data_IF_416170516502
#
_entry.id   IF_416170516502
#
_cell.length_a   1.000
_cell.length_b   1.000
_cell.length_c   1.000
_cell.angle_alpha   90.00
_cell.angle_beta   90.00
_cell.angle_gamma   90.00
#
_symmetry.space_group_name_H-M   'P 1'
#
loop_
_entity.id
_entity.type
_entity.pdbx_description
1 polymer ?
#
# COMPACT_ATOMS: atom_id res chain seq x y z
N UNK A 1 -16.21 10.82 -22.35
CA UNK A 1 -16.20 9.48 -22.06
C UNK A 1 -16.03 8.53 -20.88
N UNK A 2 -16.75 8.26 -19.76
CA UNK A 2 -16.35 7.66 -18.67
C UNK A 2 -15.95 6.33 -18.99
N UNK A 3 -14.98 5.61 -18.60
CA UNK A 3 -14.67 4.26 -18.93
C UNK A 3 -15.13 3.72 -17.70
N UNK A 4 -16.18 2.94 -18.57
CA UNK A 4 -16.69 1.52 -16.92
C UNK A 4 -15.32 0.92 -16.50
N UNK A 5 -15.00 1.39 -15.40
CA UNK A 5 -14.02 0.77 -14.68
C UNK A 5 -14.36 -1.04 -14.49
N UNK A 6 -14.04 -2.01 -14.99
CA UNK A 6 -14.36 -3.42 -14.79
C UNK A 6 -14.41 -3.57 -13.72
N UNK A 7 -15.85 -4.89 -13.87
CA UNK A 7 -16.21 -5.44 -11.99
C UNK A 7 -14.46 -5.92 -11.38
N UNK A 8 -14.73 -5.76 -10.15
CA UNK A 8 -13.30 -6.48 -9.38
C UNK A 8 -12.92 -7.96 -9.29
N UNK A 9 -14.11 -8.63 -9.87
CA UNK A 9 -13.93 -9.98 -10.71
C UNK A 9 -13.57 -10.23 -11.99
N UNK A 10 -13.20 -9.23 -12.82
CA UNK A 10 -13.10 -9.52 -13.99
C UNK A 10 -11.36 -8.82 -14.65
N UNK A 11 -10.58 -8.56 -12.67
CA UNK A 11 -9.51 -8.28 -12.98
C UNK A 11 -8.92 -9.70 -12.88
N UNK A 12 -8.76 -10.54 -13.38
CA UNK A 12 -8.03 -12.01 -13.25
C UNK A 12 -6.97 -11.95 -13.60
N UNK A 13 -5.69 -12.52 -13.13
CA UNK A 13 -4.18 -12.82 -13.43
C UNK A 13 -4.62 -13.92 -13.65
N UNK A 14 -4.72 -14.53 -15.04
CA UNK A 14 -4.92 -15.40 -15.66
C UNK A 14 -3.58 -16.85 -15.74
N UNK A 15 -2.02 -16.12 -15.85
CA UNK A 15 -0.94 -16.87 -15.32
C UNK A 15 -1.16 -17.38 -14.10
N UNK A 16 -1.54 -16.66 -13.01
CA UNK A 16 -1.57 -17.45 -11.64
C UNK A 16 -2.85 -18.58 -11.45
N UNK A 17 -4.02 -18.49 -12.08
CA UNK A 17 -4.95 -18.70 -12.47
C UNK A 17 -4.49 -20.35 -12.96
N UNK A 18 -3.75 -20.52 -14.00
CA UNK A 18 -3.08 -21.64 -14.58
C UNK A 18 -2.41 -22.35 -13.73
N UNK A 19 -1.22 -21.57 -13.00
CA UNK A 19 -0.99 -22.07 -12.19
C UNK A 19 -1.47 -22.78 -11.45
N UNK A 20 -2.04 -22.36 -10.33
CA UNK A 20 -2.91 -22.72 -9.21
C UNK A 20 -3.28 -24.04 -9.73
N UNK A 21 -4.39 -23.98 -11.16
CA UNK A 21 -4.75 -25.28 -11.43
C UNK A 21 -3.69 -26.78 -11.69
N UNK A 22 -2.64 -26.28 -12.33
CA UNK A 22 -1.22 -26.44 -11.97
C UNK A 22 -0.89 -27.57 -11.44
N UNK A 23 -0.24 -26.90 -10.23
CA UNK A 23 0.19 -27.01 -8.72
C UNK A 23 -0.45 -27.69 -8.15
N UNK A 24 -1.82 -26.81 -7.29
CA UNK A 24 -2.64 -27.74 -6.25
C UNK A 24 -2.74 -28.97 -6.24
N UNK A 25 -2.91 -29.81 -7.67
CA UNK A 25 -3.27 -31.36 -7.50
C UNK A 25 -1.85 -32.31 -7.57
N UNK A 26 -0.78 -31.92 -7.65
CA UNK A 26 0.84 -31.69 -7.54
C UNK A 26 1.00 -31.82 -5.76
N UNK A 27 0.77 -30.52 -5.46
CA UNK A 27 0.57 -30.88 -3.95
C UNK A 27 -0.62 -31.84 -3.28
N UNK A 28 -1.57 -31.65 -3.32
CA UNK A 28 -2.43 -32.72 -2.82
C UNK A 28 -1.69 -34.20 -3.21
N UNK A 29 -1.19 -34.72 -4.41
CA UNK A 29 -0.46 -36.11 -4.01
C UNK A 29 0.56 -36.40 -3.52
N UNK A 30 0.66 -35.36 -3.13
CA UNK A 30 2.29 -35.23 -2.10
C UNK A 30 1.66 -35.47 -0.77
N UNK A 31 0.61 -35.05 -0.81
CA UNK A 31 0.19 -34.45 1.06
C UNK A 31 0.17 -35.89 1.93
N UNK A 32 0.18 -36.72 1.57
CA UNK A 32 -0.09 -37.94 2.10
C UNK A 32 1.58 -38.60 2.89
N UNK A 33 2.78 -38.20 1.69
CA UNK A 33 4.07 -38.92 1.88
C UNK A 33 4.75 -38.35 3.53
N UNK A 34 6.08 -38.69 3.49
CA UNK A 34 6.69 -37.91 4.59
C UNK A 34 7.41 -36.51 3.95
N UNK A 35 8.05 -36.03 4.70
CA UNK A 35 8.83 -34.40 4.84
C UNK A 35 9.86 -34.98 3.65
N UNK A 36 11.00 -35.57 3.48
CA UNK A 36 12.03 -36.14 2.25
C UNK A 36 10.98 -36.24 1.06
N UNK A 37 10.25 -37.35 0.68
CA UNK A 37 9.09 -37.55 -0.11
C UNK A 37 8.81 -36.18 -0.95
N UNK A 38 8.02 -35.23 -0.01
CA UNK A 38 7.41 -33.91 -0.25
C UNK A 38 8.47 -33.15 -1.18
N UNK A 39 9.54 -33.39 -0.90
CA UNK A 39 10.82 -32.29 -1.12
C UNK A 39 11.21 -32.69 -2.61
N UNK A 40 11.28 -33.98 -2.07
CA UNK A 40 12.21 -34.65 -3.78
C UNK A 40 11.49 -34.87 -4.61
N UNK A 41 10.20 -35.64 -4.10
CA UNK A 41 9.63 -36.49 -4.87
C UNK A 41 9.05 -37.88 -4.48
N UNK A 42 8.46 -38.80 -5.28
CA UNK A 42 8.21 -40.18 -5.22
C UNK A 42 8.45 -40.46 -6.59
N UNK A 43 9.76 -41.08 -6.75
CA UNK A 43 10.12 -41.30 -7.93
C UNK A 43 9.31 -43.20 -8.95
N UNK A 44 8.82 -43.89 -7.93
CA UNK A 44 7.88 -44.84 -8.29
C UNK A 44 6.29 -44.51 -8.52
N UNK A 45 6.26 -43.20 -8.57
CA UNK A 45 4.56 -43.32 -8.42
C UNK A 45 4.67 -41.36 -9.28
N UNK A 46 5.85 -41.61 -9.86
CA UNK A 46 6.08 -40.56 -10.65
C UNK A 46 6.17 -38.93 -9.99
N UNK A 47 5.88 -38.78 -9.26
CA UNK A 47 5.27 -37.88 -8.12
C UNK A 47 6.64 -37.14 -8.32
N UNK A 48 6.60 -35.27 -8.68
CA UNK A 48 7.67 -34.48 -8.80
C UNK A 48 7.60 -33.82 -7.40
N UNK A 49 9.28 -33.69 -6.41
CA UNK A 49 9.12 -32.66 -5.52
C UNK A 49 8.63 -31.35 -5.76
N UNK A 50 8.28 -30.89 -3.94
CA UNK A 50 8.32 -29.47 -4.77
C UNK A 50 9.60 -28.71 -5.07
N UNK A 51 10.69 -28.79 -4.53
CA UNK A 51 11.89 -28.35 -5.12
C UNK A 51 12.28 -28.45 -6.25
N UNK A 52 11.75 -29.29 -7.31
CA UNK A 52 11.95 -29.42 -8.14
C UNK A 52 10.59 -28.80 -8.98
N UNK A 53 9.77 -28.39 -8.55
CA UNK A 53 8.89 -28.10 -8.94
C UNK A 53 8.64 -26.47 -8.72
N UNK A 54 9.89 -25.98 -8.13
CA UNK A 54 10.15 -24.54 -7.89
C UNK A 54 11.17 -24.12 -8.72
N UNK A 55 12.02 -24.76 -8.79
CA UNK A 55 12.66 -24.59 -10.07
C UNK A 55 12.05 -24.39 -11.20
N UNK A 56 11.46 -25.06 -11.77
CA UNK A 56 10.13 -25.31 -12.97
C UNK A 56 9.64 -24.18 -13.03
N UNK A 57 9.16 -23.68 -12.44
CA UNK A 57 7.99 -22.78 -11.80
C UNK A 57 9.31 -21.38 -11.83
N UNK A 58 10.43 -21.17 -11.35
CA UNK A 58 11.38 -20.18 -11.80
C UNK A 58 11.60 -19.99 -13.39
N UNK A 59 11.64 -21.12 -13.73
CA UNK A 59 12.16 -20.89 -15.15
C UNK A 59 10.94 -20.18 -16.01
N UNK A 60 9.55 -20.86 -15.71
CA UNK A 60 8.54 -20.19 -16.58
C UNK A 60 8.60 -18.81 -15.85
N UNK A 61 7.98 -18.50 -14.90
CA UNK A 61 8.28 -16.80 -14.48
C UNK A 61 9.16 -16.21 -15.16
N UNK A 62 10.68 -16.71 -14.87
CA UNK A 62 11.71 -15.92 -16.21
C UNK A 62 10.96 -15.70 -17.61
N UNK A 63 10.60 -17.02 -17.84
CA UNK A 63 10.17 -16.68 -19.05
C UNK A 63 9.26 -15.94 -19.79
N UNK A 64 8.17 -15.73 -18.86
CA UNK A 64 6.74 -15.21 -18.79
C UNK A 64 7.12 -13.53 -18.40
N UNK A 65 7.70 -13.23 -17.74
CA UNK A 65 8.43 -11.74 -16.93
C UNK A 65 9.31 -11.87 -17.41
N UNK A 66 10.48 -11.40 -18.30
CA UNK A 66 11.76 -11.28 -18.46
C UNK A 66 11.82 -9.73 -17.90
N UNK A 67 13.79 -10.01 -17.92
CA UNK A 67 14.11 -8.69 -17.56
C UNK A 67 14.82 -8.52 -18.58
N UNK A 68 15.11 -7.24 -19.60
CA UNK A 68 15.85 -6.72 -20.17
C UNK A 68 16.82 -6.04 -20.06
N UNK A 69 17.17 -6.18 -18.62
CA UNK A 69 18.60 -5.22 -18.50
C UNK A 69 19.76 -6.13 -18.67
N UNK A 70 20.57 -6.20 -18.96
CA UNK A 70 22.11 -6.83 -18.49
C UNK A 70 22.13 -7.55 -16.95
N UNK A 71 22.42 -9.10 -17.44
CA UNK A 71 22.35 -10.00 -16.00
C UNK A 71 23.10 -9.79 -15.04
N UNK A 72 24.14 -8.82 -14.92
CA UNK A 72 24.32 -8.00 -13.60
C UNK A 72 23.21 -7.01 -13.14
N UNK A 73 22.19 -6.52 -14.06
CA UNK A 73 21.20 -5.53 -13.73
C UNK A 73 19.87 -5.65 -13.37
N UNK A 74 19.65 -7.56 -13.48
CA UNK A 74 18.27 -8.04 -13.63
C UNK A 74 18.15 -7.92 -12.26
N UNK A 75 16.50 -7.77 -12.34
CA UNK A 75 16.22 -8.16 -10.34
C UNK A 75 14.68 -8.90 -10.72
N UNK A 76 13.73 -9.29 -11.85
CA UNK A 76 12.95 -10.04 -12.07
C UNK A 76 11.89 -9.45 -11.75
N UNK A 77 11.79 -8.11 -10.95
CA UNK A 77 10.57 -7.52 -10.08
C UNK A 77 9.38 -8.01 -10.30
N UNK A 78 8.55 -8.08 -11.40
CA UNK A 78 7.41 -8.83 -12.46
C UNK A 78 7.20 -10.02 -11.58
N UNK A 79 8.44 -10.60 -12.03
CA UNK A 79 8.29 -12.81 -11.36
C UNK A 79 7.85 -12.44 -10.14
N UNK A 80 8.78 -11.43 -8.98
CA UNK A 80 8.82 -11.60 -7.56
C UNK A 80 7.61 -11.47 -7.28
N UNK A 81 6.71 -10.31 -7.97
CA UNK A 81 5.07 -10.23 -7.40
C UNK A 81 4.42 -10.91 -7.67
N UNK A 82 4.22 -11.97 -8.69
CA UNK A 82 3.60 -13.07 -9.29
C UNK A 82 3.81 -14.42 -7.99
N UNK A 83 5.47 -14.62 -7.93
CA UNK A 83 5.89 -15.12 -6.76
C UNK A 83 4.66 -15.16 -5.46
N UNK A 84 4.37 -13.75 -4.98
CA UNK A 84 3.32 -13.93 -3.96
C UNK A 84 2.33 -14.22 -4.22
N UNK A 85 1.74 -13.37 -5.08
CA UNK A 85 0.01 -13.47 -5.95
C UNK A 85 0.00 -15.03 -5.46
N UNK A 86 1.20 -16.17 -6.29
CA UNK A 86 0.67 -17.63 -7.03
C UNK A 86 0.51 -18.11 -5.16
N UNK A 87 1.65 -17.77 -4.01
CA UNK A 87 1.50 -18.46 -2.71
C UNK A 87 0.04 -17.67 -2.27
N UNK A 88 -0.57 -16.97 -2.26
CA UNK A 88 -1.63 -16.06 -1.77
C UNK A 88 -2.97 -17.29 -2.55
N UNK A 89 -2.88 -16.91 -3.59
CA UNK A 89 -3.71 -18.04 -4.74
C UNK A 89 -4.07 -19.38 -3.70
N UNK A 90 -2.75 -20.14 -4.26
CA UNK A 90 -2.50 -21.44 -3.60
C UNK A 90 -2.86 -21.76 -2.54
N UNK A 91 -2.95 -20.67 -1.28
CA UNK A 91 -4.09 -20.97 0.17
C UNK A 91 -4.88 -20.90 -0.27
N UNK A 92 -5.76 -19.56 -0.99
CA UNK A 92 -7.23 -19.82 -0.93
C UNK A 92 -7.70 -20.63 -1.62
N UNK A 93 -6.84 -21.52 -3.09
CA UNK A 93 -7.88 -22.54 -3.56
C UNK A 93 -7.50 -24.04 -2.61
N UNK A 94 -6.53 -24.06 -1.41
CA UNK A 94 -6.31 -25.28 -1.05
C UNK A 94 -7.21 -25.24 0.33
N UNK A 95 -8.11 -23.96 0.51
CA UNK A 95 -9.19 -24.00 1.20
C UNK A 95 -10.69 -24.79 0.72
N UNK A 96 -10.88 -24.35 -0.67
CA UNK A 96 -11.68 -24.60 -1.31
C UNK A 96 -12.34 -25.34 -2.22
N UNK A 97 -10.87 -26.01 -2.80
CA UNK A 97 -10.71 -26.81 -4.18
C UNK A 97 -9.93 -28.27 -3.51
N UNK A 98 -9.55 -28.67 -2.72
CA UNK A 98 -9.19 -29.82 -2.51
C UNK A 98 -9.92 -30.76 -2.43
N UNK A 99 -9.53 -32.10 -3.19
CA UNK A 99 -10.63 -33.25 -3.06
C UNK A 99 -10.57 -33.78 -1.59
N UNK A 100 -9.69 -33.91 -0.93
CA UNK A 100 -9.55 -34.45 0.44
C UNK A 100 -9.09 -33.01 1.35
N UNK A 101 -10.07 -32.79 2.34
CA UNK A 101 -10.19 -31.65 3.40
C UNK A 101 -9.12 -31.87 4.41
N UNK A 102 -8.63 -33.48 4.76
CA UNK A 102 -7.54 -33.77 5.56
C UNK A 102 -5.82 -33.46 5.19
N UNK A 103 -5.84 -33.25 4.02
CA UNK A 103 -5.14 -32.82 2.93
C UNK A 103 -4.21 -31.17 3.04
N UNK A 104 -5.32 -30.62 4.05
CA UNK A 104 -5.21 -28.95 4.16
C UNK A 104 -3.77 -28.21 4.70
N UNK A 105 -3.66 -29.24 5.88
CA UNK A 105 -2.41 -28.45 6.14
C UNK A 105 -0.97 -29.28 6.46
N UNK A 106 -1.06 -30.46 5.54
CA UNK A 106 0.01 -30.92 4.81
C UNK A 106 0.20 -29.93 3.21
N UNK A 107 -1.21 -29.67 2.36
CA UNK A 107 -0.77 -28.84 1.42
C UNK A 107 -0.06 -27.24 1.94
N UNK A 108 -1.22 -26.94 2.70
CA UNK A 108 -0.65 -25.65 3.03
C UNK A 108 1.45 -25.58 3.33
N UNK A 109 1.75 -26.54 4.03
CA UNK A 109 3.25 -26.77 4.33
C UNK A 109 3.66 -26.72 3.25
N UNK A 110 2.96 -28.13 2.22
CA UNK A 110 4.07 -28.02 0.93
C UNK A 110 4.17 -26.87 0.46
N UNK A 111 3.17 -25.32 0.03
CA UNK A 111 2.52 -24.52 -0.61
C UNK A 111 3.94 -23.26 0.33
N UNK A 112 4.17 -23.44 1.42
CA UNK A 112 4.79 -22.73 1.90
C UNK A 112 6.05 -23.51 1.92
N UNK A 113 6.77 -24.36 2.06
CA UNK A 113 8.08 -25.17 1.11
C UNK A 113 8.38 -24.48 -0.23
N UNK A 114 7.98 -24.88 -1.01
CA UNK A 114 7.72 -24.78 -2.38
C UNK A 114 7.61 -23.17 -2.48
N UNK A 115 7.19 -22.53 -1.84
CA UNK A 115 7.01 -20.68 -1.44
C UNK A 115 9.04 -20.31 -1.60
N UNK A 116 8.97 -20.94 -0.33
CA UNK A 116 10.54 -20.56 -0.12
C UNK A 116 11.35 -21.08 -1.01
N UNK A 117 11.05 -21.83 -1.36
CA UNK A 117 12.29 -22.41 -2.92
C UNK A 117 12.48 -21.95 -3.25
N UNK A 118 11.21 -21.58 -4.44
CA UNK A 118 11.06 -20.12 -5.25
C UNK A 118 11.25 -18.64 -4.89
N UNK A 119 10.99 -18.56 -4.19
CA UNK A 119 11.61 -17.21 -3.50
C UNK A 119 13.50 -17.20 -3.08
N UNK A 120 13.80 -18.40 -2.67
CA UNK A 120 15.41 -18.08 -2.69
C UNK A 120 16.40 -18.41 -4.12
N UNK A 121 15.11 -18.99 -5.01
CA UNK A 121 15.81 -19.20 -6.62
C UNK A 121 15.61 -17.74 -7.03
N UNK A 122 15.34 -16.84 -6.34
CA UNK A 122 15.27 -14.92 -6.84
C UNK A 122 16.00 -14.27 -5.68
N UNK A 123 16.69 -14.71 -4.52
CA UNK A 123 17.37 -14.04 -3.50
C UNK A 123 18.01 -12.84 -4.37
N UNK A 124 19.01 -12.96 -5.22
CA UNK A 124 20.35 -12.67 -5.92
C UNK A 124 19.65 -11.21 -6.27
N UNK A 125 18.76 -11.47 -7.11
CA UNK A 125 17.77 -10.58 -7.35
C UNK A 125 16.99 -8.99 -6.52
N UNK A 126 16.64 -9.77 -5.47
CA UNK A 126 15.41 -9.48 -4.82
C UNK A 126 16.78 -8.39 -3.54
N UNK A 127 18.10 -9.23 -3.25
CA UNK A 127 19.18 -8.07 -3.36
C UNK A 127 19.68 -7.06 -3.89
N UNK A 128 19.57 -7.30 -5.06
CA UNK A 128 20.20 -6.27 -5.99
C UNK A 128 18.86 -5.24 -5.83
N UNK A 129 17.92 -5.29 -6.01
CA UNK A 129 16.62 -4.40 -6.13
C UNK A 129 16.56 -3.70 -4.63
N UNK A 130 16.92 -4.56 -3.61
CA UNK A 130 17.17 -3.58 -1.90
C UNK A 130 18.31 -3.03 -2.06
N UNK A 131 19.48 -3.26 -2.50
CA UNK A 131 20.62 -2.00 -2.26
C UNK A 131 20.23 -1.21 -3.28
N UNK A 132 20.09 -1.57 -4.83
CA UNK A 132 19.48 0.04 -5.43
C UNK A 132 18.49 0.68 -4.65
N UNK A 133 17.51 0.16 -4.36
CA UNK A 133 16.80 0.83 -3.24
C UNK A 133 17.33 1.95 -2.29
N UNK A 134 18.24 1.37 -1.83
CA UNK A 134 18.90 1.86 -0.65
C UNK A 134 19.75 3.09 -1.11
N UNK A 135 20.22 2.66 -2.31
CA UNK A 135 20.73 3.72 -2.95
C UNK A 135 20.51 4.95 -2.92
N UNK A 136 19.09 4.95 -3.76
CA UNK A 136 18.25 5.98 -4.58
C UNK A 136 17.64 6.92 -3.12
N UNK A 137 17.28 5.98 -2.15
CA UNK A 137 17.21 6.68 -0.91
C UNK A 137 18.08 7.61 -0.17
N UNK A 138 19.63 6.80 -0.30
CA UNK A 138 20.63 7.54 0.50
C UNK A 138 20.93 8.83 -0.42
N UNK A 139 20.72 9.10 -1.57
CA UNK A 139 20.87 9.87 -2.48
C UNK A 139 19.69 10.50 -2.34
N UNK A 140 18.49 10.55 -2.33
CA UNK A 140 17.29 11.57 -2.24
C UNK A 140 17.65 12.08 -1.07
N UNK A 141 18.14 11.42 0.09
CA UNK A 141 18.07 12.00 1.59
C UNK A 141 19.75 13.20 1.42
N UNK A 142 20.36 13.52 0.69
CA UNK A 142 21.04 14.47 0.60
C UNK A 142 20.42 15.78 0.27
N UNK A 143 21.12 17.14 1.46
CA UNK A 143 20.65 18.22 1.42
C UNK A 143 20.27 18.56 -0.24
N UNK A 144 21.36 18.45 -1.13
CA UNK A 144 21.13 19.40 -2.27
C UNK A 144 20.38 18.66 -3.16
N UNK A 145 19.58 17.25 -2.84
CA UNK A 145 18.56 16.63 -3.55
C UNK A 145 17.26 16.81 -2.82
N UNK A 146 17.06 17.64 -1.89
CA UNK A 146 15.84 17.70 -0.96
C UNK A 146 15.00 18.91 -1.97
N UNK A 147 13.46 18.45 -2.27
CA UNK A 147 12.71 19.00 -2.80
C UNK A 147 11.89 20.10 -1.47
N UNK A 148 12.24 21.47 -2.37
CA UNK A 148 11.34 22.78 -1.43
C UNK A 148 9.93 22.42 -1.98
N UNK A 149 8.87 22.64 -0.78
CA UNK A 149 7.62 22.51 -1.29
C UNK A 149 6.91 23.74 -1.06
N UNK A 150 6.20 24.11 -1.59
CA UNK A 150 5.63 25.57 -1.83
C UNK A 150 3.82 24.94 -1.68
N UNK A 151 3.59 25.18 -0.26
CA UNK A 151 1.93 24.18 -0.09
C UNK A 151 1.34 25.51 -0.05
N UNK A 152 1.27 26.69 -0.22
CA UNK A 152 0.50 27.88 -0.20
C UNK A 152 -0.63 28.04 -1.16
N UNK A 153 -0.55 27.23 -2.43
CA UNK A 153 -1.16 27.20 -3.98
C UNK A 153 -2.47 26.09 -3.82
N UNK A 154 -1.60 25.01 -2.92
CA UNK A 154 -2.54 23.83 -2.95
C UNK A 154 -3.42 23.49 -1.51
N UNK A 155 -2.91 24.56 -0.44
CA UNK A 155 -3.77 25.05 0.16
C UNK A 155 -4.65 25.51 -0.11
N UNK A 156 -4.64 26.77 -0.54
CA UNK A 156 -5.97 26.99 -1.18
C UNK A 156 -6.48 26.46 -2.06
N UNK A 157 -5.64 25.49 -3.18
CA UNK A 157 -6.99 24.68 -3.64
C UNK A 157 -7.31 23.93 -2.55
N UNK A 158 -7.36 23.10 -1.79
CA UNK A 158 -7.84 22.04 -1.28
C UNK A 158 -9.12 22.80 -0.08
N UNK A 159 -8.46 24.13 0.26
CA UNK A 159 -9.29 25.16 0.91
C UNK A 159 -11.10 25.16 0.30
N UNK A 160 -10.81 25.69 -1.38
CA UNK A 160 -11.97 25.94 -2.38
C UNK A 160 -12.60 24.88 -2.61
N UNK A 161 -11.76 23.93 -2.91
CA UNK A 161 -12.26 22.49 -3.05
C UNK A 161 -13.65 21.95 -1.78
N UNK A 162 -12.97 21.85 -0.26
CA UNK A 162 -13.68 21.57 1.03
C UNK A 162 -14.77 22.29 1.23
N UNK A 163 -14.43 23.65 0.69
CA UNK A 163 -15.54 24.97 0.80
C UNK A 163 -17.01 24.93 0.12
N UNK A 164 -16.50 24.35 -1.15
CA UNK A 164 -17.35 24.20 -2.17
C UNK A 164 -18.32 22.91 -1.90
N UNK A 165 -17.96 21.60 -1.50
CA UNK A 165 -18.30 20.79 -0.44
C UNK A 165 -19.04 21.41 0.57
N UNK A 166 -18.71 21.72 1.54
CA UNK A 166 -19.13 22.38 2.69
C UNK A 166 -20.60 23.31 2.79
N UNK A 167 -20.56 23.77 1.29
CA UNK A 167 -21.31 24.52 0.95
C UNK A 167 -22.47 23.84 -0.11
N UNK A 168 -22.40 22.59 -0.10
CA UNK A 168 -23.28 21.36 -0.70
C UNK A 168 -23.27 21.49 -1.96
N UNK A 169 -21.95 21.37 -2.83
CA UNK A 169 -21.73 20.46 -4.45
C UNK A 169 -21.68 19.11 -4.22
N UNK A 170 -22.32 18.98 -5.39
CA UNK A 170 -22.33 18.04 -5.93
C UNK A 170 -21.60 17.11 -6.62
N UNK A 171 -21.61 15.89 -7.30
CA UNK A 171 -19.98 15.82 -8.12
C UNK A 171 -20.28 16.13 -9.32
N UNK A 172 -21.57 16.84 -10.15
CA UNK A 172 -21.13 17.44 -11.29
C UNK A 172 -20.46 19.41 -11.24
N UNK A 173 -20.56 19.30 -9.71
CA UNK A 173 -19.71 20.58 -9.34
C UNK A 173 -17.89 20.35 -9.01
N UNK A 174 -18.05 19.48 -8.10
CA UNK A 174 -16.57 19.24 -7.82
C UNK A 174 -16.11 17.58 -8.06
N UNK A 175 -14.89 17.33 -8.45
CA UNK A 175 -14.34 16.43 -8.81
C UNK A 175 -14.10 15.21 -7.32
N UNK A 176 -14.75 14.62 -7.23
CA UNK A 176 -14.67 13.83 -5.98
C UNK A 176 -12.89 13.38 -5.77
N UNK A 177 -12.22 13.07 -6.29
CA UNK A 177 -10.62 12.84 -6.72
C UNK A 177 -9.69 13.96 -5.86
N UNK A 178 -10.32 15.34 -6.26
CA UNK A 178 -9.74 16.57 -5.62
C UNK A 178 -10.21 16.83 -3.71
N UNK A 179 -11.18 16.31 -3.57
CA UNK A 179 -12.30 16.23 -2.34
C UNK A 179 -11.12 15.05 -1.50
N UNK A 180 -10.78 13.89 -1.96
CA UNK A 180 -9.71 12.99 -1.70
C UNK A 180 -8.34 13.66 -1.74
N UNK A 181 -7.54 14.15 -2.32
CA UNK A 181 -6.43 14.51 -2.38
C UNK A 181 -6.84 16.03 -1.04
N UNK A 182 -7.81 16.87 -1.12
CA UNK A 182 -7.31 17.45 -0.45
C UNK A 182 -7.73 16.96 1.36
N UNK A 183 -8.28 15.86 1.41
CA UNK A 183 -8.26 15.35 2.50
C UNK A 183 -6.89 14.98 3.02
N UNK A 184 -6.23 13.78 2.10
CA UNK A 184 -4.91 13.23 2.32
C UNK A 184 -4.30 14.56 2.90
N UNK A 185 -3.90 15.47 1.71
CA UNK A 185 -3.12 16.76 2.45
C UNK A 185 -3.05 17.15 3.63
N UNK A 186 -4.76 17.58 3.80
CA UNK A 186 -5.18 18.26 5.58
C UNK A 186 -5.25 17.41 6.72
N UNK A 187 -4.88 15.72 6.59
CA UNK A 187 -4.48 15.00 7.38
C UNK A 187 -3.56 14.03 7.41
N UNK A 188 -2.71 13.92 6.53
CA UNK A 188 -1.43 13.23 5.81
C UNK A 188 -2.11 11.63 6.04
N UNK A 189 -3.39 11.20 6.39
CA UNK A 189 -3.81 10.10 6.11
C UNK A 189 -3.70 9.26 4.68
N UNK A 190 -3.19 7.55 5.07
CA UNK A 190 -3.40 7.14 3.71
C UNK A 190 -4.29 7.06 2.83
N UNK A 191 -4.68 6.58 1.30
CA UNK A 191 -5.84 6.38 0.62
C UNK A 191 -6.18 5.46 1.16
N UNK A 192 -6.09 4.29 2.06
CA UNK A 192 -6.82 3.23 2.23
C UNK A 192 -7.63 3.83 3.52
N UNK A 193 -7.18 4.55 4.53
CA UNK A 193 -7.44 5.24 5.50
C UNK A 193 -8.36 6.16 5.09
N UNK A 194 -8.30 7.03 4.24
CA UNK A 194 -9.70 7.90 3.73
C UNK A 194 -10.96 7.19 2.86
N UNK A 195 -10.18 6.85 2.32
CA UNK A 195 -11.43 5.82 1.67
C UNK A 195 -11.94 3.92 1.95
N UNK A 196 -11.56 3.98 3.94
CA UNK A 196 -12.32 2.89 3.63
C UNK A 196 -12.33 2.81 5.74
N UNK A 197 -10.75 2.89 6.36
CA UNK A 197 -11.06 2.94 7.64
C UNK A 197 -11.03 4.22 8.24
N UNK A 198 -10.62 5.12 8.15
CA UNK A 198 -10.79 6.91 8.71
C UNK A 198 -11.93 6.92 9.47
N UNK A 199 -12.19 7.09 10.55
CA UNK A 199 -13.39 7.61 11.43
C UNK A 199 -12.73 8.90 12.12
N UNK A 200 -13.42 10.35 11.94
CA UNK A 200 -12.80 11.72 12.72
C UNK A 200 -13.78 11.87 13.35
N UNK A 201 -13.34 12.72 14.66
CA UNK A 201 -14.16 13.40 15.33
C UNK A 201 -13.46 14.73 15.56
N UNK A 202 -13.99 15.85 15.65
CA UNK A 202 -13.70 17.29 15.80
C UNK A 202 -13.17 17.42 17.17
N UNK A 203 -11.93 17.63 17.48
CA UNK A 203 -11.49 18.27 18.65
C UNK A 203 -11.35 19.78 19.22
N UNK A 204 -10.59 20.18 18.01
CA UNK A 204 -10.62 21.56 17.58
C UNK A 204 -10.76 22.14 16.30
N UNK A 205 -10.46 23.23 16.41
CA UNK A 205 -10.63 23.78 14.70
C UNK A 205 -9.89 23.60 13.81
N UNK A 206 -8.28 23.24 14.57
CA UNK A 206 -7.41 22.36 13.81
C UNK A 206 -6.55 21.29 13.93
N UNK A 207 -7.59 20.56 14.88
CA UNK A 207 -7.95 18.99 15.60
C UNK A 207 -8.56 17.84 15.23
N UNK A 208 -8.21 16.91 14.77
CA UNK A 208 -9.03 15.56 15.21
C UNK A 208 -8.93 14.62 16.15
N UNK A 209 -9.67 13.80 16.22
CA UNK A 209 -9.50 12.46 16.73
C UNK A 209 -9.57 11.87 15.09
N UNK A 210 -8.64 10.57 15.56
CA UNK A 210 -8.50 9.93 14.24
C UNK A 210 -8.50 8.72 14.75
N UNK A 211 -9.46 7.74 14.69
CA UNK A 211 -9.31 5.94 14.24
C UNK A 211 -9.26 5.51 13.13
N UNK A 212 -8.50 4.19 12.67
CA UNK A 212 -8.74 3.46 11.77
C UNK A 212 -7.39 3.01 10.94
N UNK A 213 -6.58 3.49 11.71
CA UNK A 213 -5.17 3.22 11.82
C UNK A 213 -4.28 1.85 10.94
N UNK A 214 -4.16 2.07 9.58
CA UNK A 214 -3.82 0.85 9.14
C UNK A 214 -2.52 0.73 9.15
N UNK A 215 -1.93 -0.35 8.61
CA UNK A 215 -0.66 -1.29 9.00
C UNK A 215 -0.17 -1.31 10.81
N UNK A 216 0.30 -2.22 10.40
CA UNK A 216 0.51 -2.72 12.19
C UNK A 216 -0.28 -3.13 12.88
N UNK A 217 -0.67 -4.88 11.98
CA UNK A 217 -1.54 -5.47 12.15
C UNK A 217 -1.92 -6.03 13.33
N UNK A 218 -0.56 -6.11 13.88
CA UNK A 218 0.35 -6.80 15.22
C UNK A 218 -0.18 -5.79 16.98
N UNK A 219 0.13 -4.25 16.39
CA UNK A 219 0.80 -3.76 17.19
C UNK A 219 -0.94 -3.71 18.11
N UNK A 220 -0.68 -3.28 19.27
CA UNK A 220 -1.03 -2.64 20.87
C UNK A 220 -0.63 -1.32 20.79
N UNK A 221 -1.45 -0.68 20.86
CA UNK A 221 -1.01 1.03 22.09
C UNK A 221 -2.15 0.57 23.63
N UNK A 222 -1.58 0.90 24.21
CA UNK A 222 -2.57 1.26 25.83
C UNK A 222 -3.46 -0.27 25.79
N UNK A 223 -2.69 -1.44 25.29
CA UNK A 223 -3.81 -2.64 25.54
C UNK A 223 -4.75 -2.87 23.99
N UNK A 224 -4.78 -1.77 23.26
CA UNK A 224 -6.30 -1.82 22.71
C UNK A 224 -5.62 -1.88 20.89
N UNK A 225 -6.02 -2.43 19.90
CA UNK A 225 -5.80 -2.60 19.11
C UNK A 225 -5.76 -1.36 18.06
N UNK A 226 -4.34 -1.51 17.36
CA UNK A 226 -4.52 0.13 16.56
C UNK A 226 -5.15 0.40 15.81
N UNK A 227 -6.10 -0.23 15.28
CA UNK A 227 -6.64 0.52 14.07
C UNK A 227 -7.78 0.96 15.14
N UNK A 228 -8.26 0.78 16.77
CA UNK A 228 -9.42 0.82 17.53
C UNK A 228 -8.87 2.18 18.74
N UNK A 229 -7.52 2.68 18.58
CA UNK A 229 -6.99 3.60 19.32
C UNK A 229 -7.27 4.61 18.65
N UNK A 230 -7.28 5.86 19.35
CA UNK A 230 -7.59 7.28 18.94
C UNK A 230 -6.29 8.19 19.21
N UNK A 231 -5.98 8.74 17.55
CA UNK A 231 -4.84 9.87 17.82
C UNK A 231 -5.32 10.92 17.76
N UNK A 232 -4.80 11.39 18.52
CA UNK A 232 -4.89 13.06 17.99
C UNK A 232 -4.40 13.52 17.19
N UNK A 233 -4.47 14.23 15.83
CA UNK A 233 -3.97 14.88 14.87
C UNK A 233 -4.33 16.19 14.64
N UNK A 234 -2.84 17.11 14.26
CA UNK A 234 -3.46 17.95 13.69
C UNK A 234 -3.53 18.26 12.27
N UNK A 235 -4.77 19.21 11.90
CA UNK A 235 -5.30 19.46 10.28
C UNK A 235 -4.69 20.74 9.50
N UNK A 236 -4.15 20.75 8.67
CA UNK A 236 -3.88 21.73 7.71
C UNK A 236 -5.17 22.73 6.89
N UNK A 237 -6.49 22.39 7.76
CA UNK A 237 -7.50 23.18 6.95
C UNK A 237 -8.23 22.95 8.17
N UNK A 238 -9.42 23.57 8.67
CA UNK A 238 -10.11 23.64 9.11
C UNK A 238 -11.33 21.94 9.62
N UNK A 239 -11.51 21.93 10.64
CA UNK A 239 -11.38 20.20 11.11
C UNK A 239 -13.28 20.38 10.60
N UNK A 240 -14.02 21.24 10.01
CA UNK A 240 -15.61 21.37 9.45
C UNK A 240 -15.50 21.09 8.25
N UNK A 241 -13.96 21.56 7.32
CA UNK A 241 -13.88 21.14 6.30
C UNK A 241 -13.74 19.66 5.91
N UNK A 242 -12.71 19.61 7.04
CA UNK A 242 -12.73 17.82 6.70
C UNK A 242 -13.59 16.55 6.70
N UNK A 243 -14.24 17.48 7.68
CA UNK A 243 -15.09 16.45 8.18
C UNK A 243 -16.48 16.62 6.88
N UNK A 244 -17.26 17.69 6.53
CA UNK A 244 -17.26 17.58 4.94
C UNK A 244 -17.22 17.08 4.07
N UNK A 245 -15.57 17.35 3.96
CA UNK A 245 -15.11 16.14 2.70
C UNK A 245 -15.33 14.88 2.78
N UNK A 246 -15.13 14.48 4.02
CA UNK A 246 -15.11 12.91 4.02
C UNK A 246 -16.58 12.15 4.03
N UNK A 247 -17.33 13.14 4.95
CA UNK A 247 -19.26 12.91 4.36
C UNK A 247 -19.64 12.92 2.99
N UNK A 248 -19.09 13.53 1.70
CA UNK A 248 -19.26 13.91 0.71
C UNK A 248 -18.49 12.70 0.02
N UNK A 249 -17.30 12.13 0.46
CA UNK A 249 -17.09 10.84 0.10
C UNK A 249 -17.65 9.28 0.10
N UNK A 250 -18.34 9.68 1.26
CA UNK A 250 -19.03 8.99 2.00
C UNK A 250 -20.63 8.14 1.43
N UNK A 251 -21.24 9.55 1.01
CA UNK A 251 -22.45 9.70 0.25
C UNK A 251 -22.40 9.34 -0.77
N UNK A 252 -21.18 9.72 -1.83
CA UNK A 252 -21.02 9.34 -3.17
C UNK A 252 -20.36 7.78 -3.74
N UNK A 253 -20.63 6.92 -2.66
CA UNK A 253 -19.80 5.56 -3.07
C UNK A 253 -18.19 5.44 -3.17
N UNK A 254 -17.52 7.11 -2.62
CA UNK A 254 -16.35 6.50 -3.14
C UNK A 254 -15.01 6.59 -1.49
N UNK A 255 -16.45 5.51 -0.41
CA UNK A 255 -15.65 4.63 0.32
C UNK A 255 -16.30 3.70 0.89
N UNK A 256 -15.20 2.43 0.84
CA UNK A 256 -15.42 1.26 1.18
C UNK A 256 -16.35 0.79 2.66
N UNK A 257 -16.82 0.14 2.90
CA UNK A 257 -17.40 -0.18 3.90
C UNK A 257 -16.09 -1.01 5.47
N UNK A 258 -15.61 -0.82 6.37
CA UNK A 258 -14.53 -0.51 7.14
C UNK A 258 -14.29 -2.13 7.27
N UNK A 259 -15.31 -3.17 7.14
CA UNK A 259 -14.78 -4.62 6.87
C UNK A 259 -14.09 -5.12 5.91
N UNK A 260 -13.92 -4.15 4.89
CA UNK A 260 -13.45 -4.75 3.64
C UNK A 260 -12.18 -4.87 3.97
N UNK A 261 -11.24 -5.56 2.20
CA UNK A 261 -9.97 -6.02 2.09
C UNK A 261 -9.34 -4.49 1.83
N UNK A 262 -8.35 -3.82 2.91
CA UNK A 262 -7.94 -2.43 2.11
C UNK A 262 -7.16 -3.16 0.86
N UNK A 263 -6.46 -4.04 0.28
CA UNK A 263 -6.09 -3.65 -0.33
C UNK A 263 -7.07 -4.02 -1.75
N UNK A 264 -8.46 -3.93 -2.12
CA UNK A 264 -9.60 -3.13 -2.86
C UNK A 264 -9.52 -2.16 -2.84
N UNK A 265 -8.96 -0.99 -1.89
CA UNK A 265 -8.64 0.58 -2.09
C UNK A 265 -8.10 0.20 -3.23
N UNK A 266 -6.89 0.21 -2.96
CA UNK A 266 -5.62 -0.36 -3.84
C UNK A 266 -5.67 -0.30 -5.32
N UNK A 267 -6.53 -1.66 -5.46
CA UNK A 267 -7.01 -2.25 -7.00
C UNK A 267 -8.02 -0.99 -7.55
N UNK A 268 -8.66 -0.75 -6.23
CA UNK A 268 -10.02 0.18 -7.40
C UNK A 268 -9.35 1.61 -7.46
N UNK A 269 -9.01 2.38 -6.63
CA UNK A 269 -8.35 3.84 -6.60
C UNK A 269 -7.29 4.23 -6.62
N UNK A 270 -6.44 2.88 -6.92
CA UNK A 270 -4.75 3.67 -6.31
C UNK A 270 -4.50 4.84 -8.01
N UNK A 271 -4.46 3.58 -9.02
CA UNK A 271 -4.28 4.52 -10.34
C UNK A 271 -4.86 5.64 -10.70
N UNK A 272 -6.08 5.81 -10.11
CA UNK A 272 -7.01 7.13 -10.57
C UNK A 272 -6.71 8.20 -9.73
N UNK A 273 -6.34 8.01 -8.22
CA UNK A 273 -5.80 8.90 -7.63
C UNK A 273 -4.54 9.25 -7.53
N UNK A 274 -3.59 8.18 -8.37
CA UNK A 274 -2.28 9.02 -8.28
C UNK A 274 -2.62 9.92 -9.92
N UNK A 275 -3.46 9.57 -10.79
CA UNK A 275 -3.21 9.89 -11.97
C UNK A 275 -3.56 11.73 -11.25
N UNK A 276 -4.71 11.77 -10.73
CA UNK A 276 -5.37 12.86 -10.25
C UNK A 276 -4.22 13.73 -9.36
N UNK A 277 -3.76 13.17 -8.47
CA UNK A 277 -2.58 14.12 -7.79
C UNK A 277 -0.99 14.56 -8.75
N UNK A 278 -0.74 14.31 -9.59
CA UNK A 278 -0.17 14.92 -10.82
C UNK A 278 -0.71 16.04 -11.11
N UNK A 279 -1.94 16.65 -11.03
CA UNK A 279 -2.32 17.35 -11.51
C UNK A 279 -2.78 18.40 -10.56
N UNK A 280 -2.09 17.98 -8.89
CA UNK A 280 -2.06 18.60 -7.87
C UNK A 280 -0.74 19.44 -7.73
N UNK A 281 0.40 18.62 -8.66
CA UNK A 281 2.06 19.19 -8.78
C UNK A 281 2.61 19.92 -7.78
N UNK A 282 2.54 19.66 -7.14
CA UNK A 282 3.31 19.48 -5.49
C UNK A 282 4.42 19.70 -5.65
N UNK A 283 5.09 18.47 -6.18
CA UNK A 283 6.37 18.27 -6.98
C UNK A 283 6.45 17.40 -8.01
N UNK A 284 6.72 17.31 -8.96
CA UNK A 284 6.92 16.76 -10.72
C UNK A 284 6.97 15.70 -10.67
N UNK A 285 6.68 14.57 -9.50
CA UNK A 285 7.13 13.07 -9.43
C UNK A 285 5.76 12.90 -8.45
N UNK A 286 4.73 13.78 -8.65
CA UNK A 286 3.80 13.76 -7.73
C UNK A 286 2.62 12.20 -7.83
N UNK A 287 2.34 11.59 -6.41
CA UNK A 287 1.72 10.46 -6.20
C UNK A 287 0.70 10.46 -5.15
N UNK A 288 -0.15 10.16 -4.98
CA UNK A 288 -0.97 10.48 -3.80
C UNK A 288 -0.70 10.07 -2.27
N UNK A 289 0.35 8.85 -2.01
CA UNK A 289 0.92 9.13 -0.89
C UNK A 289 2.12 9.94 -0.41
N UNK A 290 2.86 10.89 -1.16
CA UNK A 290 3.29 11.98 -1.28
C UNK A 290 2.68 12.93 -0.60
N UNK A 291 1.39 13.05 -0.33
CA UNK A 291 0.64 14.24 0.22
C UNK A 291 0.72 13.81 2.14
N UNK A 292 1.00 13.03 2.62
CA UNK A 292 1.39 12.72 3.70
C UNK A 292 2.59 13.56 3.78
N UNK A 293 3.96 13.08 2.91
CA UNK A 293 5.24 13.85 3.48
C UNK A 293 5.04 15.09 3.34
N UNK A 294 3.91 15.92 2.32
CA UNK A 294 4.10 17.29 2.24
C UNK A 294 3.18 17.69 3.82
N UNK A 295 2.31 16.67 4.17
CA UNK A 295 1.57 17.00 5.53
C UNK A 295 2.50 16.99 6.78
N UNK A 296 3.06 16.31 7.01
CA UNK A 296 4.36 16.07 7.76
C UNK A 296 5.05 17.32 8.00
N UNK A 297 5.41 18.13 7.13
CA UNK A 297 6.29 19.18 7.11
C UNK A 297 5.64 20.02 7.25
N UNK A 298 5.01 20.43 6.87
CA UNK A 298 3.55 21.72 7.16
C UNK A 298 3.83 21.48 8.90
N UNK A 299 3.08 20.27 9.26
CA UNK A 299 3.24 19.95 10.77
C UNK A 299 3.84 20.29 11.70
N UNK A 300 5.06 20.01 11.32
CA UNK A 300 6.48 20.09 12.07
C UNK A 300 6.88 21.54 11.71
N UNK A 301 6.69 22.02 10.48
CA UNK A 301 6.74 23.77 10.55
C UNK A 301 5.95 24.36 11.86
N UNK A 302 4.43 23.88 11.67
CA UNK A 302 3.30 24.50 12.75
C UNK A 302 3.58 24.03 14.17
N UNK A 303 4.58 22.84 14.18
CA UNK A 303 4.41 22.60 15.81
C UNK A 303 5.45 23.01 16.72
N UNK A 304 6.54 24.11 15.95
CA UNK A 304 7.97 24.24 16.60
C UNK A 304 8.80 23.11 16.94
N UNK A 305 8.50 22.05 16.63
CA UNK A 305 9.39 20.76 17.15
C UNK A 305 11.10 21.27 15.90
N UNK A 306 11.56 20.70 16.67
CA UNK A 306 12.91 20.74 15.68
C UNK A 306 12.92 19.97 14.89
N UNK A 307 13.14 20.55 13.48
CA UNK A 307 12.84 19.94 12.15
C UNK A 307 14.54 18.85 12.24
N UNK A 308 15.35 18.42 12.52
CA UNK A 308 15.95 17.53 13.27
C UNK A 308 15.84 16.39 13.77
N UNK A 309 15.03 16.79 15.49
CA UNK A 309 14.48 15.89 16.04
C UNK A 309 12.51 16.06 16.39
N UNK A 310 11.98 15.48 15.15
CA UNK A 310 11.02 15.18 15.32
C UNK A 310 10.09 13.67 15.14
N UNK A 311 10.87 12.50 14.93
CA UNK A 311 10.76 11.38 14.78
C UNK A 311 9.21 11.01 15.33
N UNK A 312 9.82 11.31 17.36
CA UNK A 312 8.44 10.98 18.03
C UNK A 312 7.10 11.74 17.89
N UNK A 313 7.46 13.24 17.65
CA UNK A 313 6.06 13.77 17.21
C UNK A 313 5.81 13.39 15.35
N UNK A 314 6.69 12.89 14.74
CA UNK A 314 5.65 12.43 13.43
C UNK A 314 5.18 10.62 13.99
N UNK A 315 5.63 9.97 14.32
CA UNK A 315 5.36 8.65 15.27
C UNK A 315 3.92 8.77 15.74
N UNK A 316 3.40 9.72 16.20
CA UNK A 316 2.38 10.15 17.14
C UNK A 316 1.54 10.64 16.42
N UNK A 317 1.51 11.47 15.38
CA UNK A 317 0.29 12.17 14.21
C UNK A 317 0.07 10.93 13.24
N UNK A 318 1.20 10.51 12.83
CA UNK A 318 1.05 9.68 11.88
C UNK A 318 0.47 8.14 11.84
N UNK A 319 0.91 7.74 13.57
CA UNK A 319 0.36 6.50 14.11
C UNK A 319 1.15 5.50 13.03
N UNK A 320 2.67 5.72 12.93
CA UNK A 320 3.66 4.93 11.89
C UNK A 320 4.69 4.64 13.22
N UNK A 321 5.39 3.87 13.37
CA UNK A 321 6.71 2.91 13.83
C UNK A 321 7.88 3.26 12.90
N UNK A 322 7.22 2.63 11.78
CA UNK A 322 8.47 2.35 11.08
C UNK A 322 9.32 3.51 10.83
N UNK A 323 10.42 4.39 11.40
CA UNK A 323 11.28 4.67 11.45
C UNK A 323 11.97 5.14 9.79
N UNK A 324 12.34 3.93 9.14
CA UNK A 324 12.41 4.22 7.58
C UNK A 324 11.87 4.58 6.64
N UNK A 325 10.37 4.57 6.88
CA UNK A 325 9.21 5.30 6.49
C UNK A 325 9.02 6.52 6.95
N UNK A 326 9.42 6.73 7.81
CA UNK A 326 9.55 8.27 8.39
C UNK A 326 10.67 9.43 7.80
N UNK A 327 11.54 8.96 7.65
CA UNK A 327 12.77 9.06 7.17
C UNK A 327 12.81 9.31 5.96
N UNK A 328 11.96 8.54 5.12
CA UNK A 328 11.90 9.12 3.70
C UNK A 328 10.83 10.32 3.32
N UNK A 329 10.15 10.97 4.11
CA UNK A 329 9.85 11.93 4.45
C UNK A 329 11.22 13.25 4.64
N UNK A 330 12.20 13.37 5.11
CA UNK A 330 13.29 14.12 4.87
C UNK A 330 13.99 14.48 3.60
N UNK A 331 13.39 14.34 2.62
CA UNK A 331 13.77 14.77 1.31
C UNK A 331 12.92 15.80 0.79
N UNK A 332 11.95 16.38 2.06
CA UNK A 332 11.30 17.42 1.60
C UNK A 332 11.47 18.36 2.43
N UNK A 333 11.37 20.20 2.52
CA UNK A 333 11.69 20.89 2.74
C UNK A 333 11.08 22.07 2.61
N UNK A 334 9.90 22.99 3.64
CA UNK A 334 8.83 23.86 3.15
C UNK A 334 9.56 25.08 2.91
N UNK A 335 9.33 25.44 1.61
CA UNK A 335 9.76 26.66 0.91
C UNK A 335 9.42 27.65 1.58
N UNK A 336 10.67 28.85 2.13
CA UNK A 336 10.39 29.92 2.88
C UNK A 336 9.03 30.72 2.19
N UNK A 337 8.39 31.38 3.27
CA UNK A 337 7.18 31.86 3.09
C UNK A 337 6.09 31.23 2.45
N UNK A 338 6.23 29.81 2.39
CA UNK A 338 5.15 29.31 2.26
C UNK A 338 3.93 29.10 3.43
N UNK A 339 2.70 29.16 3.14
CA UNK A 339 1.59 28.47 4.58
C UNK A 339 1.52 27.45 4.00
N UNK A 340 1.70 26.90 5.49
CA UNK A 340 1.66 25.60 6.02
C UNK A 340 0.27 25.39 6.98
N UNK A 341 -0.43 26.11 7.06
CA UNK A 341 -1.99 26.10 7.42
C UNK A 341 -2.93 27.46 7.44
N UNK A 342 -4.39 26.98 6.57
CA UNK A 342 -5.34 27.81 6.57
C UNK A 342 -6.40 27.59 6.97
#
# INVERSE_FOLDING_TARGET
>A
MSRQLKHPDELTNEFIEWRVRELLPKFEALAPYNRTNREKGVKNEGLTGWKDLATKEAALLKANYPDNRPEDEKEYGAALRQITALKKELKIAARTELLDKANYNPVCTIITHFGNALSFLFSPYKERQNTRYRETVKTRSKLENRIALNLSPYLIKAKEVLTQVANGATLFDVEWRDVSCAISLATGRRMAEVHLSAQFRKIGDYELGFKGQLKGKSRKLEGQKLRDFEFTIPTLLSTDLVLAGMDFLLKNDKRFPPTEDPERVNRRWSKVLNERAKDWAIIDEMTYHKFRGAYLKACIANSGVDPFDYLDYAKSILGDNDEGTIKAYQRFEIKQGSQTRL
#
